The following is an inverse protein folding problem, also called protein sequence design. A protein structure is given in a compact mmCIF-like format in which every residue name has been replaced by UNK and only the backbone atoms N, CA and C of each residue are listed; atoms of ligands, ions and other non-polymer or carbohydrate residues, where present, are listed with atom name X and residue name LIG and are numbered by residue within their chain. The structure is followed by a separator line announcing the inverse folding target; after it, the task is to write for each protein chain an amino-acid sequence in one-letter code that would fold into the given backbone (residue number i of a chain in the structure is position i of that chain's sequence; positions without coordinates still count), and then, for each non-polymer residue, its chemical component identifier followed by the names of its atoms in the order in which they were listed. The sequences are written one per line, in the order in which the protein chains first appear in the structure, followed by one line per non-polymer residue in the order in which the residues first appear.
data_IF_515942170112
#
_entry.id   IF_515942170112
#
_cell.length_a   1.000
_cell.length_b   1.000
_cell.length_c   1.000
_cell.angle_alpha   90.00
_cell.angle_beta   90.00
_cell.angle_gamma   90.00
#
_symmetry.space_group_name_H-M   'P 1'
#
loop_
_entity.id
_entity.type
_entity.pdbx_description
1 polymer ?
#
# COMPACT_ATOMS: atom_id res chain seq x y z
N UNK A 1 -30.35 -14.60 73.29
CA UNK A 1 -29.97 -13.46 72.85
C UNK A 1 -30.34 -13.08 70.89
N UNK A 2 -31.10 -12.95 70.88
CA UNK A 2 -31.48 -12.12 69.31
C UNK A 2 -30.86 -11.65 68.56
N UNK A 3 -29.72 -11.61 68.31
CA UNK A 3 -28.96 -10.36 67.11
C UNK A 3 -29.92 -9.92 65.78
N UNK A 4 -30.20 -8.85 66.00
CA UNK A 4 -31.17 -8.48 65.06
C UNK A 4 -30.60 -7.92 63.41
N UNK A 5 -30.83 -8.24 62.09
CA UNK A 5 -30.55 -8.26 61.05
C UNK A 5 -30.56 -6.76 60.19
N UNK A 6 -30.37 -5.99 60.93
CA UNK A 6 -31.20 -4.57 60.50
C UNK A 6 -29.48 -3.22 60.49
N UNK A 7 -28.49 -3.54 60.04
CA UNK A 7 -28.11 -2.14 60.01
C UNK A 7 -26.47 -2.88 59.26
N UNK A 8 -26.61 -2.66 57.93
CA UNK A 8 -25.08 -3.00 56.98
C UNK A 8 -25.77 -2.93 55.47
N UNK A 9 -26.36 -1.61 55.17
CA UNK A 9 -26.53 -1.31 53.80
C UNK A 9 -26.61 -0.16 53.61
N UNK A 10 -25.12 0.87 53.65
CA UNK A 10 -24.66 2.16 54.00
C UNK A 10 -24.00 2.06 52.30
N UNK A 11 -24.77 2.13 51.12
CA UNK A 11 -24.75 2.29 49.98
C UNK A 11 -23.29 3.41 49.39
N UNK A 12 -22.50 3.27 49.06
CA UNK A 12 -21.34 3.95 48.54
C UNK A 12 -21.54 4.61 46.81
N UNK A 13 -22.34 5.02 46.72
CA UNK A 13 -22.21 5.49 45.47
C UNK A 13 -20.94 6.06 44.89
N UNK A 14 -20.55 5.22 44.15
CA UNK A 14 -18.69 5.91 43.92
C UNK A 14 -19.20 6.36 42.21
N UNK A 15 -19.59 7.67 42.21
CA UNK A 15 -19.48 8.59 41.09
C UNK A 15 -18.54 8.33 40.24
N UNK A 16 -18.38 7.64 39.48
CA UNK A 16 -17.87 7.52 38.04
C UNK A 16 -18.22 8.79 37.10
N UNK A 17 -17.19 9.86 36.98
CA UNK A 17 -17.09 10.78 36.27
C UNK A 17 -16.71 10.46 34.77
N UNK A 18 -17.18 10.06 34.06
CA UNK A 18 -16.52 10.22 32.66
C UNK A 18 -16.48 11.10 32.05
N UNK A 19 -14.73 11.49 31.76
CA UNK A 19 -14.77 12.31 31.54
C UNK A 19 -14.42 12.61 29.88
N UNK A 20 -15.74 13.08 29.52
CA UNK A 20 -16.12 13.31 27.99
C UNK A 20 -14.78 13.73 27.37
N UNK A 21 -13.94 13.07 26.62
CA UNK A 21 -13.43 13.73 25.28
C UNK A 21 -13.75 14.49 24.27
N UNK A 22 -13.56 15.76 24.36
CA UNK A 22 -14.51 16.79 23.16
C UNK A 22 -13.96 16.21 22.12
N UNK A 23 -15.39 15.95 20.92
CA UNK A 23 -15.08 15.19 20.03
C UNK A 23 -14.43 16.94 19.20
N UNK A 24 -13.38 16.47 18.29
CA UNK A 24 -12.02 18.06 17.85
C UNK A 24 -13.26 17.49 16.61
N UNK A 25 -14.06 19.08 16.53
CA UNK A 25 -15.22 19.26 15.65
C UNK A 25 -14.20 19.58 14.24
N UNK A 26 -14.32 19.08 13.33
CA UNK A 26 -13.61 19.08 12.13
C UNK A 26 -14.01 20.10 11.27
N UNK A 27 -12.53 21.64 10.73
CA UNK A 27 -12.81 22.42 10.75
C UNK A 27 -13.83 22.83 9.10
N UNK A 28 -15.11 23.03 9.00
CA UNK A 28 -16.19 23.10 7.87
C UNK A 28 -15.66 23.14 6.79
N UNK A 29 -14.40 23.53 6.53
CA UNK A 29 -13.65 24.03 4.79
C UNK A 29 -12.93 22.61 4.37
N UNK A 30 -12.70 21.75 5.65
CA UNK A 30 -12.49 20.01 5.52
C UNK A 30 -13.34 19.19 4.89
N UNK A 31 -14.62 19.46 5.58
CA UNK A 31 -15.85 18.68 5.44
C UNK A 31 -15.80 18.74 3.92
N UNK A 32 -15.97 20.24 3.18
CA UNK A 32 -16.06 19.88 1.81
C UNK A 32 -15.27 19.71 1.31
N UNK A 33 -14.36 19.62 1.15
CA UNK A 33 -13.34 18.45 0.05
C UNK A 33 -13.02 16.63 0.60
N UNK A 34 -13.30 16.51 1.72
CA UNK A 34 -13.55 15.40 1.75
C UNK A 34 -12.33 14.86 2.58
N UNK A 35 -12.12 13.52 3.15
CA UNK A 35 -10.57 13.25 3.59
C UNK A 35 -9.47 13.21 2.94
N UNK A 36 -8.63 13.45 3.56
CA UNK A 36 -7.12 13.42 2.95
C UNK A 36 -6.77 12.81 2.68
N UNK A 37 -5.96 12.59 1.85
CA UNK A 37 -5.24 11.33 0.73
C UNK A 37 -3.81 11.79 0.62
N UNK A 38 -2.98 10.57 0.94
CA UNK A 38 -1.52 10.22 0.94
C UNK A 38 -2.13 8.97 0.26
N UNK A 39 -1.58 9.02 -1.11
CA UNK A 39 -1.55 8.27 -2.63
C UNK A 39 -0.15 7.19 -2.21
N UNK A 40 0.40 6.43 -1.23
CA UNK A 40 1.64 5.71 -1.18
C UNK A 40 1.66 4.89 -2.80
N UNK A 41 1.11 4.65 -3.98
CA UNK A 41 1.73 4.13 -4.82
C UNK A 41 1.56 4.36 -5.98
N UNK A 42 2.09 5.88 -6.60
CA UNK A 42 2.07 6.59 -7.61
C UNK A 42 2.75 6.20 -8.44
N UNK A 43 2.83 5.53 -9.75
CA UNK A 43 3.73 5.85 -11.00
C UNK A 43 4.09 7.11 -12.14
N UNK A 44 4.99 7.04 -12.47
CA UNK A 44 4.96 8.36 -13.20
C UNK A 44 5.99 7.53 -13.88
N UNK A 45 6.08 7.42 -15.35
CA UNK A 45 7.25 7.35 -16.65
C UNK A 45 6.99 8.60 -17.51
N UNK A 46 7.88 9.31 -17.48
CA UNK A 46 8.21 9.93 -19.09
C UNK A 46 9.27 9.32 -20.01
N UNK A 47 9.14 8.87 -21.30
CA UNK A 47 9.50 7.88 -22.25
C UNK A 47 10.77 8.52 -22.99
N UNK A 48 10.43 10.12 -22.82
CA UNK A 48 11.92 10.42 -23.17
C UNK A 48 12.92 10.78 -21.93
N UNK A 49 13.00 10.15 -20.60
CA UNK A 49 13.87 10.12 -19.72
C UNK A 49 13.94 8.14 -19.86
N UNK A 50 13.15 7.61 -19.82
CA UNK A 50 13.31 6.08 -19.39
C UNK A 50 11.95 5.67 -20.38
N UNK A 51 12.70 4.24 -21.13
CA UNK A 51 11.40 3.49 -21.41
C UNK A 51 11.92 2.16 -20.51
N UNK A 52 10.65 2.02 -19.44
CA UNK A 52 10.33 0.81 -19.25
C UNK A 52 10.46 -0.62 -20.08
N UNK A 53 11.08 -1.39 -19.85
CA UNK A 53 11.11 -2.73 -20.83
C UNK A 53 9.42 -3.31 -21.09
N UNK A 54 8.77 -3.70 -19.79
CA UNK A 54 7.32 -4.22 -19.80
C UNK A 54 6.66 -2.85 -20.96
N UNK A 55 6.71 -1.73 -21.00
CA UNK A 55 6.01 -0.86 -21.73
C UNK A 55 5.48 -1.20 -23.19
N UNK A 56 6.65 -2.17 -23.82
CA UNK A 56 6.65 -3.01 -25.29
C UNK A 56 5.36 -3.84 -25.51
N UNK A 57 4.97 -4.43 -24.44
CA UNK A 57 3.64 -5.39 -24.77
C UNK A 57 2.88 -4.59 -23.56
N UNK A 58 2.75 -3.46 -23.73
CA UNK A 58 1.32 -2.81 -22.58
C UNK A 58 0.44 -2.96 -23.45
N UNK A 59 -1.00 -2.56 -22.71
CA UNK A 59 -2.26 -2.06 -23.37
C UNK A 59 -1.83 -0.70 -24.02
N UNK A 60 -2.48 -0.15 -25.22
CA UNK A 60 -2.30 1.38 -25.38
C UNK A 60 -2.44 2.32 -24.48
N UNK A 61 -3.33 1.75 -23.44
CA UNK A 61 -3.93 3.09 -22.38
C UNK A 61 -2.65 3.47 -21.46
N UNK A 62 -1.61 2.40 -21.48
CA UNK A 62 -0.64 2.56 -20.89
C UNK A 62 0.82 2.78 -21.41
N UNK A 63 1.46 2.45 -22.97
CA UNK A 63 1.81 2.85 -23.72
C UNK A 63 2.20 4.30 -24.63
N UNK A 64 2.37 5.24 -23.37
CA UNK A 64 2.63 6.81 -23.47
C UNK A 64 3.22 7.05 -22.02
N UNK A 65 3.81 8.53 -22.26
CA UNK A 65 4.48 9.44 -21.24
C UNK A 65 2.94 9.65 -19.62
N UNK A 66 3.24 9.01 -18.63
CA UNK A 66 2.24 9.72 -17.66
C UNK A 66 3.21 10.25 -16.78
N UNK A 67 3.22 11.80 -16.97
CA UNK A 67 4.08 12.83 -16.05
C UNK A 67 3.19 12.97 -14.90
N UNK A 68 3.83 14.45 -14.00
CA UNK A 68 3.17 15.25 -12.75
C UNK A 68 2.24 16.04 -13.22
N UNK A 69 2.07 16.48 -14.61
CA UNK A 69 0.84 17.16 -15.08
C UNK A 69 -0.30 16.33 -15.63
N UNK A 70 -0.14 15.05 -15.86
CA UNK A 70 -1.16 14.18 -15.87
C UNK A 70 -2.24 13.95 -14.52
N UNK A 71 -1.05 13.04 -14.02
CA UNK A 71 -1.63 13.19 -12.35
C UNK A 71 -2.30 14.08 -11.30
N UNK A 72 -1.46 15.17 -11.62
CA UNK A 72 -2.92 16.44 -11.41
C UNK A 72 -3.74 16.49 -11.97
N UNK A 73 -3.92 16.36 -13.19
CA UNK A 73 -5.41 16.15 -13.91
C UNK A 73 -6.13 15.14 -13.47
N UNK A 74 -5.22 13.26 -12.81
CA UNK A 74 -6.34 12.22 -12.75
C UNK A 74 -6.81 12.74 -10.98
N UNK A 75 -6.38 13.30 -10.51
CA UNK A 75 -6.40 13.83 -9.02
C UNK A 75 -7.27 14.82 -8.47
N UNK A 76 -7.91 15.99 -9.70
CA UNK A 76 -7.76 17.19 -9.00
C UNK A 76 -9.26 16.82 -8.81
N UNK A 77 -10.01 16.33 -8.66
CA UNK A 77 -11.34 15.72 -8.17
C UNK A 77 -11.34 14.85 -6.38
N UNK A 78 -10.13 14.25 -6.04
CA UNK A 78 -10.10 14.10 -5.07
C UNK A 78 -8.80 15.31 -4.23
N UNK A 79 -9.22 14.91 -2.71
CA UNK A 79 -8.78 15.69 -1.76
C UNK A 79 -6.99 15.63 -1.24
N UNK A 80 -6.04 15.09 -2.59
CA UNK A 80 -5.23 14.56 -1.92
C UNK A 80 -3.65 15.56 -1.67
N UNK A 81 -2.97 15.27 -0.57
CA UNK A 81 -2.52 15.41 0.46
C UNK A 81 -0.98 15.89 -0.27
N UNK A 82 -0.60 14.39 -0.38
CA UNK A 82 1.06 13.99 -0.96
C UNK A 82 0.77 12.53 -2.12
N UNK A 83 2.11 12.58 -2.22
CA UNK A 83 2.24 11.15 -3.03
C UNK A 83 3.64 10.64 -2.57
N UNK A 84 3.65 9.07 -2.90
CA UNK A 84 4.60 8.15 -2.95
C UNK A 84 4.86 7.71 -4.15
N UNK A 85 6.27 7.99 -4.78
CA UNK A 85 5.97 7.27 -6.44
C UNK A 85 6.77 5.98 -5.75
N UNK A 86 6.38 4.95 -6.25
CA UNK A 86 7.01 3.69 -6.82
C UNK A 86 7.28 3.33 -7.66
N UNK A 87 8.74 2.84 -8.18
CA UNK A 87 9.14 2.67 -8.83
C UNK A 87 8.35 1.57 -10.32
N UNK A 88 9.32 1.79 -11.41
CA UNK A 88 8.30 1.54 -12.35
C UNK A 88 8.78 0.77 -13.60
N UNK A 89 9.91 -0.34 -12.68
CA UNK A 89 10.79 -1.42 -13.08
C UNK A 89 11.66 -1.46 -14.35
N UNK A 90 12.51 -0.32 -14.37
CA UNK A 90 12.86 0.30 -15.04
C UNK A 90 14.38 -0.74 -15.61
N UNK A 91 14.88 -0.57 -16.42
CA UNK A 91 15.91 -1.68 -16.92
C UNK A 91 16.96 -1.44 -15.89
N UNK A 92 18.04 -2.46 -14.81
CA UNK A 92 18.97 -2.43 -14.22
C UNK A 92 19.86 -1.17 -14.11
N UNK A 93 20.09 -1.05 -15.35
CA UNK A 93 21.58 0.39 -15.87
C UNK A 93 20.41 1.43 -15.61
N UNK A 94 19.23 1.65 -15.16
CA UNK A 94 18.72 3.16 -15.56
C UNK A 94 18.31 3.13 -13.86
N UNK A 95 18.46 2.36 -12.53
CA UNK A 95 17.74 2.61 -11.51
C UNK A 95 18.76 3.38 -10.89
N UNK A 96 19.83 3.92 -11.17
CA UNK A 96 20.25 5.08 -10.44
C UNK A 96 19.93 6.36 -11.07
N UNK A 97 19.56 6.77 -12.05
CA UNK A 97 19.06 8.00 -12.93
C UNK A 97 17.46 7.82 -12.60
N UNK A 98 16.80 6.59 -12.37
CA UNK A 98 15.40 6.90 -11.65
C UNK A 98 15.12 7.56 -10.18
N UNK A 99 16.16 6.88 -9.44
CA UNK A 99 16.59 7.06 -8.13
C UNK A 99 17.15 8.54 -8.42
N UNK A 100 17.47 9.15 -9.14
CA UNK A 100 18.39 10.58 -8.97
C UNK A 100 17.34 11.37 -9.36
N UNK A 101 16.15 11.14 -10.39
CA UNK A 101 15.04 11.92 -10.87
C UNK A 101 14.23 12.12 -10.20
N UNK A 102 13.53 10.79 -9.10
CA UNK A 102 12.86 10.56 -8.58
C UNK A 102 13.17 11.84 -7.02
N UNK A 103 14.78 11.93 -6.46
CA UNK A 103 14.87 12.76 -5.58
C UNK A 103 14.31 14.41 -5.69
N UNK A 104 14.97 14.14 -7.04
CA UNK A 104 14.68 15.70 -7.68
C UNK A 104 13.18 16.16 -7.44
N UNK A 105 12.89 15.13 -8.25
CA UNK A 105 11.23 15.23 -8.22
C UNK A 105 10.39 15.49 -6.30
N UNK A 106 11.04 14.92 -5.68
CA UNK A 106 10.51 15.27 -3.92
C UNK A 106 10.82 16.22 -3.92
N UNK A 107 11.89 16.85 -3.84
CA UNK A 107 12.77 18.29 -3.64
C UNK A 107 11.16 19.19 -4.13
N UNK A 108 10.98 19.11 -5.51
CA UNK A 108 10.29 19.83 -5.67
C UNK A 108 8.43 20.44 -5.12
N UNK A 109 8.25 21.46 -4.48
CA UNK A 109 7.36 21.40 -3.44
C UNK A 109 5.89 22.06 -4.44
N UNK A 110 6.40 22.63 -6.20
CA UNK A 110 5.17 22.18 -6.68
C UNK A 110 4.69 20.96 -7.46
N UNK A 111 5.47 19.67 -6.58
CA UNK A 111 4.49 18.38 -7.38
C UNK A 111 3.79 17.78 -5.72
N UNK A 112 2.99 16.86 -5.98
CA UNK A 112 2.31 16.28 -4.69
C UNK A 112 3.37 15.12 -4.34
N UNK A 113 3.99 14.54 -4.87
CA UNK A 113 5.34 13.46 -5.08
C UNK A 113 6.47 14.02 -4.09
N UNK A 114 6.39 13.55 -3.01
CA UNK A 114 7.47 13.62 -1.67
C UNK A 114 8.56 13.09 -1.20
N UNK A 115 7.56 12.09 -1.75
CA UNK A 115 9.15 10.23 -1.39
C UNK A 115 9.38 9.55 -2.52
N UNK A 116 9.58 8.58 -2.46
CA UNK A 116 9.95 7.34 -3.26
C UNK A 116 10.31 5.95 -2.61
N UNK A 117 9.78 5.34 -3.38
CA UNK A 117 10.49 3.74 -3.42
C UNK A 117 11.14 3.32 -4.37
N UNK A 118 12.09 3.15 -4.77
CA UNK A 118 13.31 2.69 -5.79
C UNK A 118 13.12 1.72 -6.00
N UNK A 119 13.27 1.50 -7.76
CA UNK A 119 13.69 0.00 -8.08
C UNK A 119 15.20 -0.54 -7.88
N UNK A 120 14.97 -1.73 -7.04
CA UNK A 120 16.17 -2.87 -6.89
C UNK A 120 15.90 -3.93 -6.93
N UNK A 121 17.08 -4.85 -7.39
CA UNK A 121 17.32 -6.48 -7.01
C UNK A 121 18.44 -6.51 -5.89
N UNK A 122 17.45 -7.57 -5.06
CA UNK A 122 18.19 -7.79 -3.74
C UNK A 122 19.15 -9.02 -3.85
N UNK A 123 18.55 -9.48 -5.10
CA UNK A 123 19.12 -11.01 -5.48
C UNK A 123 20.93 -10.78 -5.86
N UNK A 124 21.03 -9.59 -6.10
CA UNK A 124 22.30 -9.08 -7.43
C UNK A 124 23.60 -8.75 -6.15
N UNK A 125 24.60 -8.92 -6.75
CA UNK A 125 25.74 -8.63 -5.65
C UNK A 125 25.79 -7.01 -5.62
N UNK A 126 25.43 -6.25 -6.57
CA UNK A 126 25.33 -4.61 -6.77
C UNK A 126 24.39 -4.17 -6.12
N UNK A 127 23.17 -4.26 -5.47
CA UNK A 127 22.46 -4.72 -4.48
C UNK A 127 22.73 -3.58 -3.50
N UNK A 128 23.71 -4.25 -2.44
CA UNK A 128 24.33 -4.00 -1.53
C UNK A 128 24.80 -2.05 -1.50
N UNK A 129 25.47 -2.29 -2.31
CA UNK A 129 26.55 -0.62 -2.89
C UNK A 129 25.53 0.41 -3.78
N UNK A 130 24.83 -0.13 -4.48
CA UNK A 130 23.86 0.73 -4.99
C UNK A 130 22.66 1.26 -3.96
N UNK A 131 22.14 0.58 -2.94
CA UNK A 131 21.50 1.04 -1.74
C UNK A 131 22.15 2.14 -0.76
N UNK A 132 23.37 1.62 -0.72
CA UNK A 132 24.08 2.64 0.08
C UNK A 132 24.24 3.99 -0.09
N UNK A 133 24.19 4.36 -1.53
CA UNK A 133 24.24 5.13 -1.73
C UNK A 133 23.16 6.34 -1.56
N UNK A 134 21.84 5.52 -1.32
CA UNK A 134 20.87 6.14 -0.56
C UNK A 134 20.43 6.57 1.08
N UNK A 135 21.45 5.97 1.66
CA UNK A 135 20.85 5.06 3.45
C UNK A 135 21.03 6.49 4.06
N UNK A 136 21.11 7.68 3.70
CA UNK A 136 21.51 9.22 4.14
C UNK A 136 19.78 9.76 3.41
N UNK A 137 19.66 9.25 2.40
CA UNK A 137 18.11 10.10 1.57
C UNK A 137 16.82 9.94 1.98
N UNK A 138 16.60 11.30 2.86
CA UNK A 138 15.25 11.28 3.09
C UNK A 138 13.97 10.95 2.19
N UNK A 139 14.42 11.33 0.96
CA UNK A 139 13.22 11.20 -0.09
C UNK A 139 12.85 10.06 -0.30
N UNK A 140 13.98 9.14 -0.30
CA UNK A 140 13.81 7.37 -0.74
C UNK A 140 12.93 6.62 0.67
N UNK A 141 12.21 6.36 1.05
CA UNK A 141 11.83 5.63 1.63
C UNK A 141 12.03 3.91 1.82
N UNK A 142 11.91 3.25 0.35
CA UNK A 142 12.47 1.72 0.28
C UNK A 142 12.59 1.48 -1.22
N UNK A 143 12.55 0.18 -1.38
CA UNK A 143 12.89 -0.48 -2.66
C UNK A 143 11.93 -1.45 -2.84
N UNK A 144 11.55 -1.79 -4.28
CA UNK A 144 10.82 -2.73 -4.72
C UNK A 144 10.94 -3.48 -6.21
N UNK A 145 11.20 -4.64 -5.91
CA UNK A 145 11.27 -5.29 -7.34
C UNK A 145 10.23 -5.98 -7.28
N UNK A 146 9.55 -6.02 -8.99
CA UNK A 146 8.39 -6.81 -9.27
C UNK A 146 8.76 -8.45 -9.66
N UNK A 147 8.21 -8.78 -8.62
CA UNK A 147 8.59 -10.44 -8.06
C UNK A 147 7.07 -11.67 -8.74
N UNK A 148 6.23 -10.98 -9.20
CA UNK A 148 4.93 -11.51 -9.85
C UNK A 148 4.80 -11.68 -11.70
N UNK A 149 6.06 -11.46 -12.11
CA UNK A 149 5.91 -11.87 -13.44
C UNK A 149 7.09 -13.07 -14.10
N UNK A 150 6.81 -13.78 -15.32
CA UNK A 150 6.82 -15.26 -15.38
C UNK A 150 8.63 -15.51 -15.34
N UNK A 151 9.15 -14.58 -16.11
CA UNK A 151 10.93 -14.15 -15.67
C UNK A 151 11.46 -14.49 -14.21
N UNK A 152 10.55 -14.15 -13.27
CA UNK A 152 11.33 -14.33 -11.83
C UNK A 152 10.84 -15.45 -11.37
N UNK A 153 12.37 -16.34 -11.03
CA UNK A 153 12.08 -17.38 -10.38
C UNK A 153 11.37 -17.89 -9.12
N UNK A 154 10.31 -18.64 -8.93
CA UNK A 154 9.24 -18.59 -8.03
C UNK A 154 10.22 -18.86 -6.44
N UNK A 155 9.81 -18.61 -5.30
CA UNK A 155 10.79 -18.20 -4.45
C UNK A 155 12.00 -17.83 -3.60
N UNK A 156 11.92 -16.83 -5.16
CA UNK A 156 13.58 -16.27 -4.96
C UNK A 156 13.64 -15.35 -3.58
N UNK A 157 12.44 -14.38 -3.03
CA UNK A 157 12.68 -13.81 -2.43
C UNK A 157 13.45 -14.14 -1.02
N UNK A 158 13.47 -15.73 -0.80
CA UNK A 158 14.32 -16.61 0.00
C UNK A 158 15.39 -16.95 0.17
N UNK A 159 16.24 -16.91 -1.10
CA UNK A 159 17.37 -17.03 -1.04
C UNK A 159 18.39 -16.39 -0.30
N UNK A 160 19.38 -16.38 0.35
CA UNK A 160 20.12 -16.08 1.11
C UNK A 160 20.81 -14.43 0.89
N UNK A 161 21.10 -14.21 -0.88
CA UNK A 161 21.45 -12.93 -1.01
C UNK A 161 20.25 -12.25 -0.75
N UNK A 162 19.17 -12.44 -1.42
CA UNK A 162 18.11 -11.87 -0.90
C UNK A 162 17.55 -11.44 0.05
N UNK A 163 17.53 -12.36 1.04
CA UNK A 163 17.25 -12.12 2.75
C UNK A 163 18.36 -11.49 3.50
N UNK A 164 19.50 -11.21 3.29
CA UNK A 164 20.60 -10.25 3.68
C UNK A 164 20.58 -9.15 3.10
N UNK A 165 19.93 -8.50 1.67
CA UNK A 165 20.06 -7.58 1.24
C UNK A 165 18.85 -7.05 1.56
N UNK A 166 17.43 -8.01 1.61
CA UNK A 166 16.06 -7.50 2.79
C UNK A 166 16.81 -6.95 4.44
N UNK A 167 17.54 -7.45 5.04
CA UNK A 167 17.85 -6.86 5.97
C UNK A 167 18.82 -5.64 6.36
N UNK A 168 19.45 -5.31 5.06
CA UNK A 168 20.20 -4.56 4.80
C UNK A 168 19.41 -3.47 4.87
N UNK A 169 18.25 -3.30 4.08
CA UNK A 169 17.10 -2.17 4.21
C UNK A 169 16.75 -1.87 5.46
N UNK A 170 16.22 -2.81 6.14
CA UNK A 170 15.70 -2.30 7.25
C UNK A 170 17.24 -1.59 8.57
N UNK A 171 18.15 -2.26 8.61
CA UNK A 171 19.22 -1.07 9.10
C UNK A 171 19.56 -0.20 8.77
N UNK A 172 18.80 0.13 7.62
CA UNK A 172 18.93 2.00 6.91
C UNK A 172 17.68 2.36 7.05
N UNK A 173 16.72 1.81 7.78
CA UNK A 173 15.70 2.73 8.40
C UNK A 173 14.69 2.29 6.98
N UNK A 174 14.74 1.49 6.38
CA UNK A 174 14.23 1.40 4.57
C UNK A 174 13.28 0.63 4.77
N UNK A 175 12.28 0.73 3.90
CA UNK A 175 11.17 -0.82 4.06
C UNK A 175 11.82 -1.70 2.49
N UNK A 176 10.65 -2.87 2.70
CA UNK A 176 10.68 -3.33 1.19
C UNK A 176 9.22 -3.62 1.02
N UNK A 177 9.15 -3.48 -0.54
CA UNK A 177 7.35 -3.70 -0.77
C UNK A 177 7.55 -4.69 -1.45
N UNK A 178 6.61 -5.94 -1.13
CA UNK A 178 6.19 -7.19 -1.64
C UNK A 178 5.61 -7.03 -2.89
N UNK A 179 6.16 -7.05 -3.83
CA UNK A 179 5.11 -7.03 -5.04
C UNK A 179 5.32 -8.57 -5.83
N UNK A 180 4.31 -9.06 -5.34
CA UNK A 180 4.96 -11.14 -5.37
C UNK A 180 3.00 -11.78 -6.16
N UNK A 181 3.53 -13.04 -6.39
CA UNK A 181 2.37 -13.55 -6.99
C UNK A 181 1.36 -14.02 -5.44
N UNK A 182 0.35 -13.58 -6.15
CA UNK A 182 -0.58 -14.48 -4.86
C UNK A 182 -0.73 -15.48 -4.43
N UNK A 183 0.07 -16.22 -5.42
CA UNK A 183 0.65 -18.06 -4.97
C UNK A 183 1.89 -17.83 -4.30
N UNK A 184 2.56 -17.26 -3.68
CA UNK A 184 4.06 -17.04 -2.93
C UNK A 184 3.88 -15.95 -1.75
N UNK A 185 1.97 -15.65 -1.37
CA UNK A 185 2.60 -14.68 0.00
C UNK A 185 2.73 -15.29 1.23
N UNK A 186 3.04 -16.60 1.28
CA UNK A 186 3.55 -17.08 2.51
C UNK A 186 4.85 -17.19 2.28
N UNK A 187 5.51 -17.00 1.33
CA UNK A 187 7.23 -16.83 1.21
C UNK A 187 7.27 -15.12 1.40
N UNK A 188 6.27 -14.69 1.51
CA UNK A 188 6.97 -13.18 1.95
C UNK A 188 6.28 -12.83 3.37
N UNK A 189 5.43 -14.05 3.91
CA UNK A 189 5.36 -14.10 5.40
C UNK A 189 6.27 -14.95 6.10
N UNK A 190 7.57 -15.56 5.41
CA UNK A 190 8.78 -16.35 5.58
C UNK A 190 10.09 -15.51 5.27
N UNK A 191 10.01 -14.61 4.49
CA UNK A 191 10.72 -13.32 4.72
C UNK A 191 10.77 -12.19 5.65
N UNK A 192 9.60 -12.38 6.10
CA UNK A 192 9.46 -10.85 7.06
C UNK A 192 9.35 -12.14 8.69
N UNK A 193 9.62 -12.87 9.04
CA UNK A 193 10.25 -14.10 9.86
C UNK A 193 11.91 -13.81 9.83
N UNK A 194 12.66 -13.78 8.36
CA UNK A 194 14.19 -13.18 8.19
C UNK A 194 14.57 -12.25 8.74
N UNK A 195 13.97 -11.56 8.04
CA UNK A 195 14.19 -10.00 8.51
C UNK A 195 12.70 -9.40 9.16
N UNK A 196 13.12 -9.09 10.80
CA UNK A 196 12.04 -8.65 11.34
C UNK A 196 12.57 -7.04 11.92
N UNK A 197 13.63 -6.85 11.26
CA UNK A 197 13.58 -5.15 11.33
C UNK A 197 13.34 -4.53 10.11
N UNK A 198 13.11 -5.17 9.10
CA UNK A 198 12.94 -4.69 7.95
C UNK A 198 11.15 -4.63 7.90
N UNK A 199 10.47 -3.19 7.50
CA UNK A 199 9.14 -3.54 7.18
C UNK A 199 8.98 -4.04 6.08
N UNK A 200 7.88 -4.30 5.98
CA UNK A 200 7.63 -5.25 4.73
C UNK A 200 6.45 -4.70 4.09
N UNK A 201 5.60 -4.06 2.67
CA UNK A 201 4.87 -3.44 2.55
C UNK A 201 4.05 -4.82 1.23
N UNK A 202 2.82 -5.20 1.61
CA UNK A 202 2.10 -6.09 0.72
C UNK A 202 1.42 -5.07 -0.17
N UNK A 203 2.20 -4.98 -1.08
CA UNK A 203 1.06 -4.18 -2.65
C UNK A 203 -0.03 -5.12 -2.98
N UNK A 204 -0.92 -3.99 -3.33
CA UNK A 204 -2.12 -4.65 -3.79
C UNK A 204 -3.26 -5.69 -3.43
N UNK A 205 -3.14 -5.70 -2.11
CA UNK A 205 -3.67 -6.80 -1.16
C UNK A 205 -3.21 -7.78 -1.39
N UNK A 206 -2.03 -8.31 -1.71
CA UNK A 206 -1.19 -9.52 -2.02
C UNK A 206 -1.64 -9.61 -3.37
N UNK A 207 -2.15 -9.01 -4.90
CA UNK A 207 -1.88 -9.05 -5.75
C UNK A 207 -3.35 -10.04 -6.06
N UNK A 208 -4.35 -9.48 -5.39
CA UNK A 208 -5.59 -10.34 -5.26
C UNK A 208 -6.27 -9.76 -6.69
N UNK A 209 -6.92 -10.90 -7.21
CA UNK A 209 -7.32 -10.79 -8.47
C UNK A 209 -8.91 -10.75 -8.23
N UNK A 210 -9.53 -9.99 -8.18
CA UNK A 210 -11.27 -9.74 -8.13
C UNK A 210 -12.05 -11.34 -8.71
N UNK A 211 -11.47 -11.33 -9.71
CA UNK A 211 -12.16 -12.27 -10.42
C UNK A 211 -11.90 -13.73 -9.87
N UNK A 212 -11.62 -13.96 -9.31
CA UNK A 212 -11.66 -15.20 -7.67
C UNK A 212 -12.82 -15.11 -7.64
N UNK A 213 -13.48 -14.18 -6.93
CA UNK A 213 -15.04 -14.02 -6.19
C UNK A 213 -15.97 -14.15 -7.02
N UNK A 214 -16.09 -13.96 -8.52
CA UNK A 214 -17.06 -14.47 -9.48
C UNK A 214 -17.39 -15.66 -9.59
N UNK A 215 -18.54 -16.12 -9.88
CA UNK A 215 -18.89 -17.52 -9.99
C UNK A 215 -18.98 -17.91 -11.27
N UNK A 216 -18.58 -17.29 -11.81
CA UNK A 216 -18.50 -17.44 -13.40
C UNK A 216 -17.28 -16.71 -13.91
N UNK A 217 -15.90 -16.55 -13.80
CA UNK A 217 -15.34 -15.97 -14.09
C UNK A 217 -14.76 -15.58 -15.66
N UNK A 218 -14.75 -15.09 -16.35
CA UNK A 218 -14.57 -15.05 -18.19
C UNK A 218 -13.13 -15.76 -18.20
N UNK A 219 -12.00 -15.42 -17.46
CA UNK A 219 -10.71 -16.08 -17.22
C UNK A 219 -10.52 -16.57 -16.43
N UNK A 220 -9.40 -17.66 -15.65
CA UNK A 220 -8.58 -17.95 -14.71
C UNK A 220 -8.22 -17.19 -13.78
N UNK A 221 -8.87 -17.05 -12.49
CA UNK A 221 -8.03 -16.29 -11.84
C UNK A 221 -6.71 -16.48 -11.38
N UNK A 222 -6.17 -15.70 -11.26
CA UNK A 222 -4.83 -16.21 -10.38
C UNK A 222 -4.19 -16.64 -9.48
N UNK A 223 -5.33 -16.99 -8.70
CA UNK A 223 -5.58 -17.71 -7.09
C UNK A 223 -6.66 -18.14 -6.90
N UNK A 224 -6.43 -18.88 -5.68
CA UNK A 224 -7.63 -19.28 -5.07
C UNK A 224 -8.14 -18.33 -3.94
N UNK A 225 -9.47 -18.23 -3.60
CA UNK A 225 -9.56 -17.30 -1.83
C UNK A 225 -9.73 -18.04 -1.29
N UNK A 226 -9.50 -19.35 -0.47
CA UNK A 226 -8.88 -19.94 0.59
C UNK A 226 -7.52 -19.61 0.62
N UNK A 227 -6.90 -19.81 -0.63
CA UNK A 227 -5.62 -19.97 -0.46
C UNK A 227 -4.99 -18.60 0.23
N UNK A 228 -5.33 -17.60 -0.71
CA UNK A 228 -5.17 -15.78 -0.70
C UNK A 228 -5.38 -15.53 0.63
N UNK A 229 -6.73 -16.14 0.86
CA UNK A 229 -7.10 -15.71 2.52
C UNK A 229 -6.01 -16.19 3.37
N UNK A 230 -6.00 -17.30 3.31
CA UNK A 230 -4.91 -17.98 4.82
C UNK A 230 -3.46 -17.24 4.22
N UNK A 231 -2.80 -17.21 3.42
CA UNK A 231 -1.40 -15.87 3.38
C UNK A 231 -1.58 -14.80 3.43
N UNK A 232 -2.82 -14.42 3.16
CA UNK A 232 -2.74 -12.23 3.98
C UNK A 232 -2.98 -12.76 5.44
N UNK A 233 -4.04 -13.44 6.28
CA UNK A 233 -4.17 -13.94 7.33
C UNK A 233 -2.38 -14.34 8.49
N UNK A 234 -1.43 -14.90 7.68
CA UNK A 234 -0.32 -15.12 7.86
C UNK A 234 0.26 -14.46 7.90
N UNK A 235 0.27 -13.39 6.88
CA UNK A 235 0.97 -11.99 6.57
C UNK A 235 0.70 -10.98 7.95
N UNK A 236 -0.51 -11.26 7.88
CA UNK A 236 -1.14 -10.28 9.13
C UNK A 236 -0.76 -10.47 10.75
N UNK A 237 0.11 -11.43 10.62
CA UNK A 237 0.42 -11.91 11.95
C UNK A 237 1.98 -11.85 12.29
N UNK A 238 2.44 -11.14 10.92
CA UNK A 238 4.36 -10.59 11.19
C UNK A 238 3.77 -8.56 11.89
N UNK A 239 4.42 -8.43 13.01
CA UNK A 239 4.34 -7.14 13.17
C UNK A 239 4.99 -6.23 11.92
N UNK A 240 5.96 -6.32 11.55
CA UNK A 240 6.40 -6.09 10.58
C UNK A 240 6.30 -5.64 9.40
N UNK A 241 4.99 -6.11 9.10
CA UNK A 241 4.32 -6.36 8.00
C UNK A 241 3.25 -5.61 7.70
N UNK A 242 2.89 -4.38 6.59
CA UNK A 242 1.80 -3.44 6.48
C UNK A 242 0.74 -4.26 5.16
N UNK A 243 -0.42 -4.34 4.70
CA UNK A 243 -1.06 -4.14 3.77
C UNK A 243 -1.05 -2.84 3.23
N UNK A 244 -0.97 -2.45 1.89
CA UNK A 244 -1.05 -1.53 0.74
C UNK A 244 -2.44 -2.05 0.17
N UNK A 245 -3.79 -1.52 0.14
CA UNK A 245 -5.09 -1.44 -0.45
C UNK A 245 -5.10 -0.43 -1.88
N UNK A 246 -4.51 -1.09 -2.56
CA UNK A 246 -4.38 -0.43 -4.26
C UNK A 246 -4.16 -1.63 -5.11
N UNK A 247 -4.07 -1.45 -6.18
CA UNK A 247 -3.73 -1.87 -7.37
C UNK A 247 -5.19 -3.12 -8.19
N UNK A 248 -5.85 -4.08 -7.06
CA UNK A 248 -6.82 -4.79 -7.83
C UNK A 248 -7.98 -4.39 -8.36
N UNK A 249 -7.90 -3.02 -8.38
CA UNK A 249 -9.19 -2.34 -9.64
C UNK A 249 -8.75 -2.57 -10.99
N UNK A 250 -7.19 -2.80 -10.96
CA UNK A 250 -6.66 -3.04 -12.29
C UNK A 250 -7.01 -4.25 -13.39
N UNK A 251 -7.63 -5.25 -12.39
CA UNK A 251 -7.58 -6.59 -12.21
C UNK A 251 -8.96 -6.96 -12.46
N UNK A 252 -9.86 -5.67 -12.33
CA UNK A 252 -11.59 -6.21 -12.23
C UNK A 252 -12.02 -6.06 -13.57
N UNK A 253 -13.20 -7.15 -13.38
CA UNK A 253 -13.94 -7.32 -15.05
C UNK A 253 -14.11 -5.61 -15.67
N UNK A 254 -13.61 -5.13 -17.22
CA UNK A 254 -14.13 -4.38 -17.05
C UNK A 254 -15.04 -3.67 -17.38
N UNK A 255 -16.03 -4.54 -17.53
CA UNK A 255 -17.75 -3.55 -17.81
C UNK A 255 -18.58 -4.19 -16.81
N UNK A 256 -17.99 -4.94 -15.50
CA UNK A 256 -18.74 -5.25 -14.26
C UNK A 256 -17.92 -5.27 -13.01
N UNK A 257 -17.80 -4.20 -12.89
CA UNK A 257 -16.56 -3.89 -11.62
C UNK A 257 -17.78 -2.99 -10.72
N UNK A 258 -17.40 -2.72 -9.57
CA UNK A 258 -17.98 -1.88 -8.61
C UNK A 258 -17.47 -1.69 -7.35
N UNK A 259 -17.86 -1.12 -6.20
CA UNK A 259 -17.98 -1.70 -4.79
C UNK A 259 -17.90 -2.94 -4.32
N UNK A 260 -18.98 -3.43 -4.89
CA UNK A 260 -19.33 -4.88 -3.98
C UNK A 260 -18.22 -5.72 -4.93
N UNK A 261 -17.81 -5.48 -6.05
CA UNK A 261 -16.46 -6.81 -6.83
C UNK A 261 -15.13 -6.49 -5.82
N UNK A 262 -14.76 -5.62 -5.24
CA UNK A 262 -13.49 -5.06 -4.34
C UNK A 262 -13.88 -5.15 -3.33
N UNK A 263 -14.80 -4.89 -2.30
CA UNK A 263 -15.67 -5.37 -1.00
C UNK A 263 -15.02 -6.64 -0.40
N UNK A 264 -14.92 -7.65 -1.31
CA UNK A 264 -14.40 -9.01 -0.15
C UNK A 264 -13.37 -8.79 -0.10
N UNK A 265 -12.21 -8.74 -0.66
CA UNK A 265 -10.59 -8.31 -0.69
C UNK A 265 -10.42 -7.37 0.13
N UNK A 266 -11.02 -6.14 0.01
CA UNK A 266 -10.39 -5.16 1.14
C UNK A 266 -10.76 -5.43 2.53
N UNK A 267 -12.17 -5.51 2.34
CA UNK A 267 -12.60 -5.81 3.95
C UNK A 267 -12.01 -6.57 4.39
N UNK A 268 -11.28 -7.84 3.88
CA UNK A 268 -10.37 -9.41 4.51
C UNK A 268 -9.61 -8.50 5.01
N UNK A 269 -8.83 -7.58 4.03
CA UNK A 269 -7.32 -6.78 4.68
C UNK A 269 -7.28 -6.30 5.69
N UNK A 270 -8.54 -5.31 6.04
CA UNK A 270 -8.85 -4.69 6.39
C UNK A 270 -9.30 -4.75 8.09
N UNK A 271 -9.62 -5.76 7.97
CA UNK A 271 -9.54 -7.20 9.11
C UNK A 271 -8.72 -7.53 9.56
N UNK A 272 -7.69 -8.31 8.72
CA UNK A 272 -6.49 -9.12 9.02
C UNK A 272 -5.40 -7.79 9.71
N UNK A 273 -4.98 -6.95 9.22
CA UNK A 273 -4.18 -6.16 9.11
C UNK A 273 -4.37 -5.45 10.71
N UNK A 274 -6.03 -4.97 10.47
CA UNK A 274 -6.52 -3.72 11.51
C UNK A 274 -6.10 -2.27 10.74
N UNK A 275 -6.87 -1.56 11.91
CA UNK A 275 -6.83 0.10 11.17
C UNK A 275 -5.34 0.97 11.21
N UNK A 276 -4.17 0.58 11.71
CA UNK A 276 -2.94 0.94 12.20
C UNK A 276 -2.01 0.56 11.11
N UNK A 277 -2.36 -0.91 10.33
CA UNK A 277 -1.34 -1.33 9.43
C UNK A 277 -2.16 -1.12 7.88
N UNK A 278 -2.31 -0.59 7.64
CA UNK A 278 -3.09 -0.16 6.22
C UNK A 278 -3.01 0.87 5.93
N UNK A 279 -2.02 1.31 4.35
CA UNK A 279 -1.83 2.40 3.78
C UNK A 279 -3.00 2.06 2.25
N UNK A 280 -3.11 3.51 1.63
CA UNK A 280 -3.97 3.79 0.50
C UNK A 280 -3.22 3.84 -0.47
N UNK A 281 -2.89 3.13 -1.44
CA UNK A 281 -2.58 3.48 -2.80
C UNK A 281 -3.22 3.51 -4.14
N UNK A 282 -2.99 4.75 -4.98
CA UNK A 282 -4.03 5.14 -6.25
C UNK A 282 -3.18 4.20 -7.48
N UNK A 283 -2.35 3.13 -7.32
CA UNK A 283 -1.90 2.34 -8.26
C UNK A 283 -1.91 3.20 -9.56
N UNK A 284 -1.97 4.66 -9.54
CA UNK A 284 -1.91 4.95 -11.46
C UNK A 284 -1.01 5.28 -11.91
N UNK A 285 -0.56 5.21 -13.33
CA UNK A 285 -2.10 4.95 -14.05
C UNK A 285 -2.37 3.96 -14.20
N UNK A 286 -1.92 2.87 -13.57
CA UNK A 286 -2.34 1.26 -14.06
C UNK A 286 -3.72 1.25 -13.66
N UNK A 287 -3.89 1.66 -12.72
CA UNK A 287 -5.57 1.52 -12.35
C UNK A 287 -6.56 1.85 -13.54
N UNK A 288 -5.59 2.65 -14.68
CA UNK A 288 -6.64 3.30 -16.04
C UNK A 288 -7.07 1.93 -17.01
N UNK A 289 -6.40 0.71 -16.35
CA UNK A 289 -6.92 -0.48 -17.21
C UNK A 289 -8.06 -0.35 -17.23
N UNK A 290 -8.67 0.02 -16.30
CA UNK A 290 -10.24 -0.70 -15.88
C UNK A 290 -11.25 0.84 -15.01
N UNK A 291 -10.30 1.72 -14.35
CA UNK A 291 -11.44 2.61 -13.73
C UNK A 291 -10.10 4.07 -13.70
N UNK A 292 -10.44 5.33 -13.96
CA UNK A 292 -9.98 6.06 -13.92
C UNK A 292 -9.76 6.60 -12.25
N UNK A 293 -8.76 7.09 -11.92
CA UNK A 293 -8.14 7.63 -10.36
C UNK A 293 -9.06 7.86 -9.58
N UNK A 294 -10.46 8.50 -9.83
CA UNK A 294 -11.54 9.43 -9.10
C UNK A 294 -12.85 7.88 -8.95
N UNK A 295 -12.84 7.17 -9.81
CA UNK A 295 -13.83 6.19 -9.78
C UNK A 295 -13.71 5.13 -8.87
N UNK A 296 -12.00 4.65 -8.67
CA UNK A 296 -11.03 3.92 -7.73
C UNK A 296 -11.29 4.19 -6.35
N UNK A 297 -11.08 5.86 -5.81
CA UNK A 297 -11.08 6.48 -4.81
C UNK A 297 -12.83 6.33 -4.37
N UNK A 298 -13.49 6.68 -4.96
CA UNK A 298 -14.67 6.21 -4.81
C UNK A 298 -15.13 5.48 -3.96
N UNK A 299 -15.23 4.21 -5.03
CA UNK A 299 -15.61 2.92 -4.84
C UNK A 299 -14.86 2.74 -3.33
N UNK A 300 -13.61 2.85 -3.42
CA UNK A 300 -12.96 2.74 -1.55
C UNK A 300 -13.69 3.28 -0.52
N UNK A 301 -13.97 4.65 -1.18
CA UNK A 301 -14.97 5.42 -0.26
C UNK A 301 -15.84 4.46 0.27
N UNK A 302 -16.98 4.27 -1.08
CA UNK A 302 -17.88 3.67 -0.25
C UNK A 302 -18.02 2.13 0.40
N UNK A 303 -16.71 1.38 0.04
CA UNK A 303 -16.73 0.18 0.87
C UNK A 303 -16.05 0.22 2.29
N UNK A 304 -15.55 1.42 2.49
CA UNK A 304 -15.23 1.90 4.19
C UNK A 304 -16.48 2.64 4.77
N UNK A 305 -17.43 3.35 4.00
CA UNK A 305 -18.25 4.46 4.50
C UNK A 305 -18.87 4.00 6.08
N UNK A 306 -18.92 2.35 6.43
CA UNK A 306 -19.63 2.26 7.77
C UNK A 306 -18.32 2.22 8.79
N UNK A 307 -17.01 2.52 8.62
CA UNK A 307 -15.86 2.44 9.45
C UNK A 307 -16.34 3.35 10.45
N UNK A 308 -15.73 3.72 11.59
CA UNK A 308 -15.24 5.12 12.34
C UNK A 308 -14.18 5.73 11.05
N UNK A 309 -14.60 6.66 11.25
CA UNK A 309 -14.27 8.31 10.70
C UNK A 309 -12.33 8.04 10.53
N UNK A 310 -12.04 7.75 12.36
CA UNK A 310 -10.50 7.82 12.38
C UNK A 310 -9.93 6.58 11.69
N UNK A 311 -10.62 5.34 11.56
CA UNK A 311 -10.00 3.99 10.65
C UNK A 311 -10.18 4.43 9.02
N UNK A 312 -10.75 5.30 8.57
CA UNK A 312 -10.98 5.84 7.49
C UNK A 312 -10.13 6.94 7.09
N UNK A 313 -9.50 7.66 7.74
CA UNK A 313 -8.56 8.73 7.93
C UNK A 313 -7.23 7.99 7.97
N UNK A 314 -7.22 7.45 8.93
CA UNK A 314 -5.88 6.53 9.38
C UNK A 314 -5.41 5.61 7.77
N UNK A 315 -6.16 4.88 7.24
CA UNK A 315 -6.04 4.00 6.20
C UNK A 315 -5.45 5.02 4.72
N UNK A 316 -6.59 6.22 4.79
CA UNK A 316 -6.54 7.08 3.65
C UNK A 316 -5.10 8.21 4.04
N UNK A 317 -4.70 8.61 5.16
CA UNK A 317 -3.78 9.68 5.43
C UNK A 317 -2.99 9.00 6.09
N UNK A 318 -3.42 9.27 7.67
CA UNK A 318 -2.32 9.08 8.90
C UNK A 318 -1.39 8.33 8.81
N UNK A 319 -1.79 6.79 8.51
CA UNK A 319 -1.08 5.83 8.64
C UNK A 319 0.22 5.95 7.84
N UNK A 320 -0.30 6.62 6.06
CA UNK A 320 0.78 6.54 5.64
C UNK A 320 1.76 7.96 5.78
N UNK A 321 1.74 8.94 6.17
CA UNK A 321 2.62 9.79 7.42
C UNK A 321 3.36 9.32 8.22
N UNK A 322 2.68 8.67 9.10
CA UNK A 322 3.57 7.70 9.96
C UNK A 322 4.44 6.60 9.40
N UNK A 323 3.91 5.27 8.54
CA UNK A 323 4.58 4.40 8.12
C UNK A 323 5.75 5.42 7.50
N UNK A 324 5.85 6.02 6.34
CA UNK A 324 6.52 6.75 5.06
C UNK A 324 7.52 7.98 6.30
N UNK A 325 7.35 8.36 7.21
CA UNK A 325 7.65 9.42 7.91
C UNK A 325 7.87 10.30 6.89
N UNK A 326 6.99 11.26 6.18
CA UNK A 326 6.82 12.13 5.24
C UNK A 326 5.22 13.31 5.33
#
# INVERSE_FOLDING_TARGET
MIFNRREFLQTTTAAVATVAVPARAVPAKAAAKGLPIIDTHQHLWDLDLFQPPWLSGAPDVLARSYVTSDYKKATRAVNLAKAVYMEVDVNPKNQVKEAEHLIALSKDRRHPTVAAVISGRPGEDSFAPYISQYKDSEYIKGVRQVLHVDSTPQGLCLDDQYVKSVQLLGSMGKSFDLCMRPTELADGAALADKAPETRLIVDHCGNADPKAWLKEPVEEPWHKVDQWKRDIDLLATKENVICKISGIVARAPKDNWGPVTLAPIINHCLGAFGPDRVVFGGDWPVCRLVANYKQWVDALKQIISERPYEEQLKLLHNNAERLYNI
#
